data_IF_304929447711
#
_entry.id   IF_304929447711
#
_cell.length_a   1.000
_cell.length_b   1.000
_cell.length_c   1.000
_cell.angle_alpha   90.00
_cell.angle_beta   90.00
_cell.angle_gamma   90.00
#
_symmetry.space_group_name_H-M   'P 1'
#
loop_
_entity.id
_entity.type
_entity.pdbx_description
1 polymer ?
#
# COMPACT_ATOMS: atom_id res chain seq x y z
N UNK A 1 3.18 -24.78 10.39
CA UNK A 1 2.38 -25.36 9.30
C UNK A 1 3.30 -25.81 8.61
N UNK A 2 4.26 -24.82 8.01
CA UNK A 2 5.60 -26.06 7.21
C UNK A 2 6.51 -26.43 7.94
N UNK A 3 7.05 -27.34 7.38
CA UNK A 3 8.08 -28.06 7.90
C UNK A 3 9.28 -27.56 7.47
N UNK A 4 10.27 -27.33 8.74
CA UNK A 4 11.73 -27.06 8.77
C UNK A 4 12.25 -27.18 7.71
N UNK A 5 12.01 -28.43 6.69
CA UNK A 5 12.62 -28.36 5.71
C UNK A 5 12.23 -27.75 4.14
N UNK A 6 10.99 -27.20 4.07
CA UNK A 6 10.23 -26.77 3.40
C UNK A 6 11.05 -25.19 3.02
N UNK A 7 11.02 -24.96 2.14
CA UNK A 7 11.57 -23.80 1.74
C UNK A 7 10.27 -22.88 0.47
N UNK A 8 10.19 -21.75 0.94
CA UNK A 8 9.24 -21.00 -0.08
C UNK A 8 9.74 -19.89 -0.46
N UNK A 9 9.03 -19.82 -1.71
CA UNK A 9 9.08 -18.40 -2.66
C UNK A 9 8.86 -17.58 -2.49
N UNK A 10 8.87 -16.16 -2.47
CA UNK A 10 7.88 -14.91 -2.66
C UNK A 10 8.28 -14.38 -3.76
N UNK A 11 7.59 -13.77 -3.87
CA UNK A 11 7.26 -12.90 -5.23
C UNK A 11 8.12 -11.52 -4.95
N UNK A 12 8.98 -11.13 -5.99
CA UNK A 12 9.15 -9.47 -6.12
C UNK A 12 8.10 -8.66 -6.73
N UNK A 13 8.61 -7.73 -6.37
CA UNK A 13 7.42 -6.66 -6.60
C UNK A 13 7.44 -6.53 -8.74
N UNK A 14 8.09 -6.63 -9.57
CA UNK A 14 8.33 -6.71 -10.56
C UNK A 14 7.88 -8.07 -10.97
N UNK A 15 7.56 -9.41 -10.99
CA UNK A 15 7.02 -10.25 -11.22
C UNK A 15 5.74 -10.06 -10.50
N UNK A 16 5.18 -9.20 -9.24
CA UNK A 16 3.46 -8.99 -9.11
C UNK A 16 3.01 -8.15 -10.01
N UNK A 17 3.92 -6.93 -10.51
CA UNK A 17 3.15 -5.93 -11.08
C UNK A 17 2.89 -6.64 -12.70
N UNK A 18 3.75 -7.67 -13.24
CA UNK A 18 3.60 -8.32 -14.59
C UNK A 18 2.14 -9.14 -14.47
N UNK A 19 2.17 -9.55 -13.40
CA UNK A 19 1.01 -10.69 -12.77
C UNK A 19 -0.57 -9.77 -13.10
N UNK A 20 -0.37 -8.68 -12.66
CA UNK A 20 -1.53 -7.39 -12.40
C UNK A 20 -1.60 -7.16 -13.88
N UNK A 21 -0.39 -6.97 -14.77
CA UNK A 21 -0.50 -6.57 -16.07
C UNK A 21 -1.31 -7.46 -16.84
N UNK A 22 -1.12 -8.55 -17.09
CA UNK A 22 -1.50 -9.80 -17.11
C UNK A 22 -3.50 -10.11 -16.95
N UNK A 23 -4.07 -9.12 -16.01
CA UNK A 23 -5.26 -9.73 -15.30
C UNK A 23 -5.06 -10.47 -14.59
N UNK A 24 -4.04 -11.24 -14.34
CA UNK A 24 -4.06 -12.49 -13.30
C UNK A 24 -4.65 -11.75 -11.63
N UNK A 25 -5.13 -11.10 -11.26
CA UNK A 25 -5.79 -10.49 -10.21
C UNK A 25 -6.90 -10.24 -10.27
N UNK A 26 -7.59 -9.82 -11.49
CA UNK A 26 -8.75 -9.03 -11.39
C UNK A 26 -9.79 -9.24 -10.42
N UNK A 27 -10.49 -8.25 -10.21
CA UNK A 27 -11.42 -8.70 -9.54
C UNK A 27 -11.05 -8.90 -7.74
N UNK A 28 -9.98 -8.98 -7.83
CA UNK A 28 -9.27 -9.37 -6.16
C UNK A 28 -9.06 -7.54 -5.87
N UNK A 29 -8.55 -7.85 -4.30
CA UNK A 29 -8.14 -6.40 -3.59
C UNK A 29 -6.78 -6.92 -3.09
N UNK A 30 -5.62 -7.13 -3.73
CA UNK A 30 -4.36 -7.57 -2.88
C UNK A 30 -3.42 -6.33 -2.96
N UNK A 31 -2.59 -6.42 -1.88
CA UNK A 31 -1.47 -5.93 -2.10
C UNK A 31 -0.02 -7.01 -2.12
N UNK A 32 0.93 -6.76 -2.10
CA UNK A 32 2.85 -7.19 -1.95
C UNK A 32 3.41 -6.90 -0.91
N UNK A 33 3.36 -7.61 -0.43
CA UNK A 33 3.72 -7.23 1.41
C UNK A 33 5.37 -8.09 1.98
N UNK A 34 6.33 -7.73 1.74
CA UNK A 34 7.35 -8.65 1.83
C UNK A 34 7.18 -9.87 1.29
N UNK A 35 6.87 -9.69 -0.27
CA UNK A 35 7.03 -10.77 -1.17
C UNK A 35 5.59 -11.86 -0.89
N UNK A 36 4.43 -11.45 -0.05
CA UNK A 36 3.42 -12.36 0.44
C UNK A 36 2.07 -10.98 -0.47
N UNK A 37 1.40 -12.17 -0.96
CA UNK A 37 0.06 -11.75 -1.54
C UNK A 37 -0.85 -11.71 -0.05
N UNK A 38 -1.02 -10.06 -0.07
CA UNK A 38 -2.32 -10.33 1.23
C UNK A 38 -3.34 -9.51 0.88
N UNK A 39 -4.46 -10.25 0.96
CA UNK A 39 -5.95 -9.95 0.92
C UNK A 39 -6.59 -8.40 1.49
N UNK A 40 -6.84 -7.29 0.60
CA UNK A 40 -7.85 -6.33 1.72
C UNK A 40 -8.99 -6.74 1.55
N UNK A 41 -9.49 -6.39 2.75
CA UNK A 41 -10.89 -6.35 3.34
C UNK A 41 -11.43 -5.09 2.66
N UNK A 42 -13.03 -4.95 1.97
CA UNK A 42 -13.72 -4.01 1.75
C UNK A 42 -13.43 -3.35 3.05
N UNK A 43 -13.79 -2.30 2.51
CA UNK A 43 -14.01 -0.60 3.09
C UNK A 43 -15.42 -0.69 3.88
N UNK A 44 -15.88 -0.24 5.53
CA UNK A 44 -16.59 0.44 5.92
C UNK A 44 -17.12 1.55 5.41
N UNK A 45 -18.13 2.19 5.25
CA UNK A 45 -18.25 3.62 5.25
C UNK A 45 -17.59 4.63 6.26
N UNK A 46 -17.70 4.07 7.44
CA UNK A 46 -16.55 4.97 8.67
C UNK A 46 -15.14 4.91 8.26
N UNK A 47 -14.69 3.89 7.88
CA UNK A 47 -13.23 4.33 7.11
C UNK A 47 -13.45 5.25 5.86
N UNK A 48 -14.07 4.56 5.19
CA UNK A 48 -13.87 5.19 3.80
C UNK A 48 -14.01 6.86 3.96
N UNK A 49 -14.70 7.20 4.94
CA UNK A 49 -14.88 8.85 5.43
C UNK A 49 -13.96 9.22 6.11
N UNK A 50 -13.57 8.49 6.69
CA UNK A 50 -12.19 9.04 7.33
C UNK A 50 -10.77 9.22 6.76
N UNK A 51 -10.82 8.34 5.93
CA UNK A 51 -9.32 8.31 4.45
C UNK A 51 -9.57 9.36 4.13
N UNK A 52 -10.58 9.33 3.18
CA UNK A 52 -10.84 10.72 2.33
C UNK A 52 -11.05 11.93 3.53
N UNK A 53 -11.09 12.34 4.47
CA UNK A 53 -10.94 13.18 5.55
C UNK A 53 -9.52 13.43 5.54
N UNK A 54 -8.69 12.95 6.13
CA UNK A 54 -7.59 12.26 6.41
C UNK A 54 -6.83 13.04 5.40
N UNK A 55 -6.86 12.65 3.97
CA UNK A 55 -6.01 13.05 2.77
C UNK A 55 -6.13 14.18 2.76
N UNK A 56 -7.35 14.88 3.12
CA UNK A 56 -7.82 16.52 2.48
C UNK A 56 -6.50 17.09 3.73
N UNK A 57 -7.06 16.86 4.77
CA UNK A 57 -6.48 17.41 5.61
C UNK A 57 -4.92 17.80 5.84
N UNK A 58 -4.12 16.83 5.95
CA UNK A 58 -2.66 16.46 5.55
C UNK A 58 -2.52 17.26 4.13
N UNK A 59 -3.49 16.73 3.20
CA UNK A 59 -2.76 17.84 1.67
C UNK A 59 -3.01 18.65 1.74
N UNK A 60 -3.57 19.60 2.60
CA UNK A 60 -3.77 20.93 3.02
C UNK A 60 -2.29 21.19 3.67
N UNK A 61 -2.22 20.55 4.61
CA UNK A 61 -1.17 20.77 5.56
C UNK A 61 0.51 20.60 5.15
N UNK A 62 0.65 19.68 4.17
CA UNK A 62 1.87 19.77 3.34
C UNK A 62 2.15 21.23 2.32
N UNK A 63 0.81 21.33 1.79
CA UNK A 63 0.65 22.31 0.88
C UNK A 63 1.26 22.17 -0.48
N UNK A 64 1.44 23.40 -1.12
CA UNK A 64 2.01 22.94 -3.06
C UNK A 64 2.92 22.32 -2.91
N UNK A 65 3.08 21.68 -3.89
CA UNK A 65 4.36 20.29 -4.22
C UNK A 65 3.86 19.01 -3.27
N UNK A 66 2.58 18.76 -2.82
CA UNK A 66 2.72 17.59 -2.48
C UNK A 66 1.12 17.17 -2.51
N UNK A 67 0.88 15.75 -2.49
CA UNK A 67 -0.73 15.43 -2.63
C UNK A 67 -0.60 14.21 -1.89
N UNK A 68 -1.94 14.12 -1.75
CA UNK A 68 -2.65 12.33 -1.18
C UNK A 68 -2.63 11.45 -2.44
N UNK A 69 -2.65 10.54 -1.63
CA UNK A 69 -2.42 8.92 -2.28
C UNK A 69 -3.40 8.16 -1.81
N UNK A 70 -4.67 7.88 -2.01
CA UNK A 70 -5.35 7.33 -1.24
C UNK A 70 -5.73 5.82 -1.57
N UNK A 71 -5.38 4.79 -0.84
CA UNK A 71 -5.45 2.84 -0.73
C UNK A 71 -4.94 3.05 -2.40
N UNK A 72 -3.61 3.65 -2.84
CA UNK A 72 -2.89 3.48 -4.21
C UNK A 72 -1.56 2.87 -3.97
N UNK A 73 -1.07 2.29 -4.18
CA UNK A 73 0.09 1.48 -4.81
C UNK A 73 1.60 2.49 -4.51
N UNK A 74 2.60 1.54 -3.39
CA UNK A 74 3.73 2.38 -3.37
C UNK A 74 4.98 1.46 -3.53
N UNK A 75 5.57 2.01 -4.84
CA UNK A 75 6.51 1.01 -5.23
C UNK A 75 8.00 0.73 -4.19
N UNK A 76 7.19 0.37 -2.93
CA UNK A 76 8.75 0.44 -2.08
C UNK A 76 10.12 0.34 -1.95
N UNK A 77 9.99 -1.35 -2.26
CA UNK A 77 10.87 -2.33 -2.36
C UNK A 77 10.96 -3.05 -3.52
N UNK A 78 11.84 -4.11 -3.68
CA UNK A 78 11.84 -4.95 -4.60
C UNK A 78 10.84 -6.02 -4.23
N UNK A 79 10.18 -5.84 -3.00
CA UNK A 79 9.63 -7.48 -2.53
C UNK A 79 8.44 -6.98 -2.18
N UNK A 80 8.16 -5.21 -2.38
CA UNK A 80 6.69 -5.33 -1.34
C UNK A 80 5.92 -4.14 -2.29
N UNK A 81 4.65 -3.91 -2.27
CA UNK A 81 3.72 -2.73 -2.98
C UNK A 81 2.62 -2.98 -2.10
N UNK A 82 2.89 -2.01 -1.13
CA UNK A 82 1.56 -1.77 -0.43
C UNK A 82 0.56 -0.80 -1.00
N UNK A 83 -0.45 -0.88 -0.74
CA UNK A 83 -1.54 0.14 -0.83
C UNK A 83 -1.78 0.79 0.61
N UNK A 84 -1.11 1.74 0.93
CA UNK A 84 -1.03 2.64 2.49
C UNK A 84 -2.84 3.36 2.22
N UNK A 85 -3.67 3.53 3.32
CA UNK A 85 -4.99 4.27 3.39
C UNK A 85 -4.62 5.68 3.51
N UNK A 86 -3.73 6.36 3.34
CA UNK A 86 -3.12 7.55 3.05
C UNK A 86 -1.72 7.83 2.93
N UNK A 87 -0.81 8.11 1.52
CA UNK A 87 0.38 8.43 1.55
C UNK A 87 0.43 10.03 0.84
N UNK A 88 1.33 11.13 1.71
CA UNK A 88 1.66 11.45 1.26
C UNK A 88 3.14 11.94 0.14
N UNK A 89 2.87 12.11 -0.77
CA UNK A 89 3.82 11.83 -2.03
C UNK A 89 3.84 13.46 -2.82
N UNK A 90 5.26 13.81 -2.72
CA UNK A 90 5.66 14.79 -3.76
C UNK A 90 4.98 14.77 -5.06
N UNK A 91 5.13 16.67 -5.53
CA UNK A 91 4.20 16.65 -6.79
C UNK A 91 2.79 16.02 -7.06
N UNK A 92 2.41 16.07 -8.23
CA UNK A 92 1.14 16.14 -8.89
C UNK A 92 0.44 14.92 -9.20
N UNK A 93 -0.38 14.70 -8.85
CA UNK A 93 -0.98 13.25 -9.72
C UNK A 93 -0.13 12.75 -10.53
N UNK A 94 -0.55 13.67 -11.51
CA UNK A 94 -0.01 12.91 -13.00
C UNK A 94 1.51 13.18 -13.07
N UNK A 95 2.44 12.83 -12.34
CA UNK A 95 3.73 12.55 -12.55
C UNK A 95 3.70 11.23 -11.85
N UNK A 96 2.88 10.30 -11.46
CA UNK A 96 3.16 8.96 -11.19
C UNK A 96 2.26 8.16 -12.32
N UNK A 97 1.80 8.62 -13.82
CA UNK A 97 1.17 8.34 -14.77
C UNK A 97 1.31 6.97 -15.03
N UNK A 98 3.28 6.79 -15.22
CA UNK A 98 3.68 5.86 -15.83
C UNK A 98 4.34 5.09 -14.68
N UNK A 99 4.65 5.50 -13.58
CA UNK A 99 4.61 4.49 -12.71
C UNK A 99 4.97 4.69 -11.19
N UNK A 100 4.04 4.06 -10.13
CA UNK A 100 4.47 4.50 -8.64
C UNK A 100 4.98 5.26 -8.30
N UNK A 101 4.62 6.03 -7.04
CA UNK A 101 5.96 6.46 -6.22
C UNK A 101 6.38 5.54 -5.37
N UNK A 102 7.77 5.44 -5.00
CA UNK A 102 8.57 4.61 -4.44
C UNK A 102 9.03 5.37 -2.84
N UNK A 103 8.32 6.78 -2.47
CA UNK A 103 8.86 7.31 -1.18
C UNK A 103 7.31 8.07 -0.58
N UNK A 104 7.71 8.27 0.05
CA UNK A 104 6.14 9.09 0.57
C UNK A 104 6.84 9.93 1.95
N UNK A 105 6.56 10.68 2.08
CA UNK A 105 6.78 11.73 3.58
C UNK A 105 5.73 11.22 4.35
N UNK A 106 5.06 10.67 4.43
CA UNK A 106 3.72 10.59 5.64
C UNK A 106 2.90 9.14 4.72
N UNK A 107 2.81 7.98 5.92
CA UNK A 107 2.03 7.11 5.30
C UNK A 107 0.68 7.27 6.64
N UNK A 108 0.01 6.78 6.69
CA UNK A 108 -1.41 7.05 7.80
C UNK A 108 -1.94 5.48 7.59
N UNK A 109 -2.31 4.81 7.93
CA UNK A 109 -3.38 3.27 8.21
C UNK A 109 -4.22 3.91 8.74
N UNK A 110 -5.41 3.84 8.87
CA UNK A 110 -6.55 3.91 9.73
C UNK A 110 -7.31 2.53 10.30
N UNK A 111 -6.62 3.02 11.90
CA UNK A 111 -7.10 1.90 12.83
C UNK A 111 -8.38 1.38 12.53
N UNK A 112 -8.50 -0.33 12.31
CA UNK A 112 -9.71 -0.73 12.34
C UNK A 112 -9.30 -2.25 13.31
N UNK A 113 -9.87 -2.73 13.99
CA UNK A 113 -9.62 -3.70 15.01
C UNK A 113 -9.60 -4.80 14.40
N UNK A 114 -10.70 -5.20 13.27
CA UNK A 114 -10.47 -6.58 12.55
C UNK A 114 -8.77 -6.59 11.55
N UNK A 115 -8.37 -5.60 11.57
CA UNK A 115 -6.84 -5.52 10.79
C UNK A 115 -5.76 -5.03 11.45
N UNK A 116 -6.19 -5.58 12.56
CA UNK A 116 -5.05 -5.28 13.79
C UNK A 116 -3.23 -5.68 13.44
N UNK A 117 -3.62 -7.49 12.97
CA UNK A 117 -2.35 -7.93 12.60
C UNK A 117 -1.88 -7.80 11.48
N UNK A 118 -2.38 -7.09 10.19
CA UNK A 118 -2.20 -6.69 9.27
C UNK A 118 -1.51 -5.12 9.27
N UNK A 119 -1.93 -4.33 10.33
CA UNK A 119 -1.53 -3.23 10.96
C UNK A 119 -0.05 -3.33 11.21
N UNK A 120 0.11 -4.19 11.94
CA UNK A 120 1.46 -4.40 12.96
C UNK A 120 2.62 -5.26 11.65
N UNK A 121 2.09 -5.75 10.59
CA UNK A 121 3.17 -6.36 9.40
C UNK A 121 3.38 -4.79 8.82
N UNK A 122 2.32 -4.15 8.08
CA UNK A 122 2.51 -2.83 7.55
C UNK A 122 3.88 -1.86 8.07
N UNK A 123 3.55 -1.60 9.86
CA UNK A 123 4.25 -0.96 10.62
C UNK A 123 5.78 -1.59 10.56
N UNK A 124 5.83 -2.65 10.60
CA UNK A 124 7.44 -3.39 10.51
C UNK A 124 8.14 -3.21 9.23
N UNK A 125 7.13 -3.52 8.42
CA UNK A 125 7.71 -3.59 7.25
C UNK A 125 8.25 -1.87 6.31
N UNK A 126 7.33 -1.11 7.02
CA UNK A 126 7.65 0.45 6.63
C UNK A 126 8.74 1.20 7.60
N UNK A 127 9.03 0.60 8.91
CA UNK A 127 10.17 1.06 9.49
C UNK A 127 11.46 0.49 8.92
N UNK A 128 11.41 -0.42 8.26
CA UNK A 128 12.76 -1.27 7.68
C UNK A 128 13.03 -0.11 6.34
N UNK A 129 12.03 0.32 5.48
CA UNK A 129 12.61 1.45 4.61
C UNK A 129 12.79 2.76 4.85
#
# INVERSE_FOLDING_TARGET
>A
MFESDVTTRRLRRVEYDRLVDLGMFQGERLELLDGLLVVREPQKSPHASTVAHLGRVLEAAFGPGWHARLQAPLALDDDSEPEPDVAIVSGAPLDYFDAHPSTAALIVEVADSSLRLDRRFKTGLYART
#
